data_IF_790840709484
#
_entry.id   IF_790840709484
#
_cell.length_a   1.000
_cell.length_b   1.000
_cell.length_c   1.000
_cell.angle_alpha   90.00
_cell.angle_beta   90.00
_cell.angle_gamma   90.00
#
_symmetry.space_group_name_H-M   'P 1'
#
loop_
_entity.id
_entity.type
_entity.pdbx_description
1 polymer ?
#
# COMPACT_ATOMS: atom_id res chain seq x y z
N UNK A 1 2.74 9.90 -2.56
CA UNK A 1 2.45 8.93 -1.95
C UNK A 1 3.94 8.21 -1.38
N UNK A 2 3.38 7.92 -0.23
CA UNK A 2 4.44 7.40 0.63
C UNK A 2 4.31 6.39 1.86
N UNK A 3 4.65 4.99 1.33
CA UNK A 3 4.98 4.19 2.13
C UNK A 3 5.82 3.87 2.98
N UNK A 4 6.00 3.81 4.33
CA UNK A 4 6.88 3.27 5.54
C UNK A 4 7.35 2.36 6.30
N UNK A 5 7.65 1.33 6.87
CA UNK A 5 7.83 0.47 7.90
C UNK A 5 8.26 1.55 9.14
N UNK A 6 7.54 1.16 10.47
CA UNK A 6 8.18 1.73 11.53
C UNK A 6 7.89 1.10 12.47
N UNK A 7 8.67 0.30 12.80
CA UNK A 7 8.49 -1.33 13.62
C UNK A 7 8.14 -2.54 12.86
N UNK A 8 6.69 -2.73 13.97
CA UNK A 8 5.35 -4.11 13.47
C UNK A 8 4.57 -3.08 12.83
N UNK A 9 4.49 -1.84 12.06
CA UNK A 9 3.15 -1.17 11.39
C UNK A 9 4.23 -0.63 10.31
N UNK A 10 2.61 -0.50 8.98
CA UNK A 10 3.20 0.30 7.52
C UNK A 10 2.41 1.52 8.11
N UNK A 11 3.39 2.97 7.97
CA UNK A 11 2.33 4.20 8.20
C UNK A 11 2.34 4.54 6.44
N UNK A 12 1.39 4.54 5.91
CA UNK A 12 0.46 4.98 4.59
C UNK A 12 0.03 7.18 4.83
N UNK A 13 1.34 7.53 3.98
CA UNK A 13 1.16 8.96 3.84
C UNK A 13 0.86 9.57 2.50
N UNK A 14 -0.38 9.94 2.63
CA UNK A 14 -0.78 10.79 0.93
C UNK A 14 -0.75 12.33 1.56
N UNK A 15 -1.79 12.95 0.28
CA UNK A 15 -1.24 14.53 0.51
C UNK A 15 -2.38 15.03 1.75
N UNK A 16 -3.48 13.95 1.93
CA UNK A 16 -4.73 14.66 2.61
C UNK A 16 -5.06 13.41 3.72
N UNK A 17 -4.45 12.40 3.84
CA UNK A 17 -4.52 11.14 4.60
C UNK A 17 -3.30 10.31 4.72
N UNK A 18 -3.46 10.05 6.57
CA UNK A 18 -2.26 9.20 7.18
C UNK A 18 -2.97 8.23 7.65
N UNK A 19 -2.74 6.88 7.07
CA UNK A 19 -3.12 5.51 7.97
C UNK A 19 -2.06 5.19 8.42
N UNK A 20 -2.17 4.09 9.25
CA UNK A 20 -1.43 3.03 9.74
C UNK A 20 -2.05 1.78 9.96
N UNK A 21 -1.26 0.78 9.67
CA UNK A 21 -1.75 -0.74 9.81
C UNK A 21 -0.82 -1.72 10.09
N UNK A 22 -0.77 -2.68 10.90
CA UNK A 22 -0.03 -3.84 11.30
C UNK A 22 0.90 -4.39 10.02
N UNK A 23 2.19 -4.28 9.64
CA UNK A 23 3.34 -5.41 8.51
C UNK A 23 2.24 -7.05 8.15
N UNK A 24 1.60 -7.62 9.44
CA UNK A 24 1.09 -8.77 8.66
C UNK A 24 -0.27 -8.50 8.02
N UNK A 25 -0.75 -7.15 7.90
CA UNK A 25 -1.65 -6.96 7.46
C UNK A 25 -1.52 -6.53 5.73
N UNK A 26 -0.10 -6.58 5.44
CA UNK A 26 0.53 -5.36 3.83
C UNK A 26 -0.28 -6.14 2.87
N UNK A 27 -0.09 -7.80 3.06
CA UNK A 27 -0.57 -8.57 1.89
C UNK A 27 -1.98 -8.28 1.50
N UNK A 28 -2.74 -8.24 2.57
CA UNK A 28 -4.00 -8.02 2.11
C UNK A 28 -4.65 -6.80 2.12
N UNK A 29 -3.65 -5.78 2.11
CA UNK A 29 -4.26 -3.87 1.76
C UNK A 29 -3.69 -4.38 0.01
N UNK A 30 -2.48 -4.70 -0.04
CA UNK A 30 -2.03 -4.78 -1.70
C UNK A 30 -2.78 -5.20 -2.42
N UNK A 31 -3.89 -6.96 -2.04
CA UNK A 31 -4.67 -7.56 -2.78
C UNK A 31 -5.83 -6.62 -2.99
N UNK A 32 -6.41 -5.72 -1.51
CA UNK A 32 -7.51 -5.25 -2.04
C UNK A 32 -7.18 -4.23 -2.42
N UNK A 33 -6.05 -3.22 -2.46
CA UNK A 33 -5.87 -2.21 -3.55
C UNK A 33 -6.02 -2.58 -4.93
N UNK A 34 -5.57 -3.60 -5.32
CA UNK A 34 -5.40 -4.37 -6.84
C UNK A 34 -6.48 -4.71 -7.03
N UNK A 35 -7.48 -5.34 -6.07
CA UNK A 35 -8.77 -5.68 -6.40
C UNK A 35 -9.66 -4.57 -7.18
N UNK A 36 -9.67 -3.75 -6.02
CA UNK A 36 -10.26 -2.44 -6.59
C UNK A 36 -10.39 -1.78 -7.94
N UNK A 37 -8.67 -1.18 -7.96
CA UNK A 37 -8.35 -0.58 -8.98
C UNK A 37 -8.53 -1.57 -10.11
N UNK A 38 -8.69 -3.11 -9.98
CA UNK A 38 -9.16 -3.72 -11.70
C UNK A 38 -10.45 -3.14 -12.10
N UNK A 39 -11.32 -3.32 -10.40
CA UNK A 39 -13.03 -3.49 -10.56
C UNK A 39 -13.33 -2.54 -10.91
N UNK A 40 -12.79 -1.12 -10.75
CA UNK A 40 -13.37 0.36 -10.77
C UNK A 40 -13.06 0.70 -12.34
N UNK A 41 -12.93 -0.51 -13.19
CA UNK A 41 -12.64 -0.06 -14.70
C UNK A 41 -12.20 1.19 -14.64
N UNK A 42 -10.94 1.21 -14.27
CA UNK A 42 -9.81 2.33 -14.99
C UNK A 42 -10.11 3.91 -14.31
N UNK A 43 -11.32 4.13 -13.95
CA UNK A 43 -11.91 5.87 -13.67
C UNK A 43 -10.85 6.05 -12.30
N UNK A 44 -10.79 5.05 -11.24
CA UNK A 44 -10.15 5.59 -9.95
C UNK A 44 -8.96 4.52 -9.65
N UNK A 45 -8.77 4.05 -10.94
CA UNK A 45 -7.33 3.11 -11.15
C UNK A 45 -6.13 4.51 -10.94
N UNK A 46 -5.81 5.38 -11.39
CA UNK A 46 -5.09 6.13 -11.26
C UNK A 46 -5.33 7.21 -9.74
N UNK A 47 -5.99 7.02 -9.14
CA UNK A 47 -5.88 7.38 -7.60
C UNK A 47 -4.91 6.59 -6.32
N UNK A 48 -5.78 4.85 -7.07
CA UNK A 48 -4.77 4.42 -6.20
C UNK A 48 -3.56 3.23 -6.97
N UNK A 49 -3.42 3.44 -7.71
CA UNK A 49 -1.91 3.62 -8.26
C UNK A 49 -0.92 3.74 -7.20
N UNK A 50 -0.80 5.07 -6.96
CA UNK A 50 0.57 5.53 -6.41
C UNK A 50 0.47 5.06 -4.70
N UNK A 51 -0.78 4.25 -4.51
CA UNK A 51 -0.56 3.80 -3.07
C UNK A 51 -0.29 2.26 -3.25
N UNK A 52 -0.60 1.30 -4.13
CA UNK A 52 -0.25 0.27 -4.64
C UNK A 52 1.01 0.68 -4.38
N UNK A 53 2.23 0.89 -5.89
CA UNK A 53 3.17 0.61 -5.68
C UNK A 53 4.24 1.45 -4.29
N UNK A 54 3.45 2.17 -3.73
CA UNK A 54 4.10 2.46 -2.66
C UNK A 54 3.78 1.21 -1.20
N UNK A 55 2.68 0.32 -1.50
CA UNK A 55 3.36 -0.91 -1.08
C UNK A 55 3.48 -1.84 -1.33
N UNK A 56 3.55 -2.29 -2.54
CA UNK A 56 4.55 -2.82 -3.26
C UNK A 56 6.04 -2.92 -3.00
N UNK A 57 6.67 -1.74 -3.03
CA UNK A 57 8.06 -1.07 -2.71
C UNK A 57 8.07 -1.57 -1.11
N UNK A 58 7.34 -1.60 -0.29
CA UNK A 58 7.78 -1.51 1.46
C UNK A 58 7.66 -3.41 1.41
N UNK A 59 7.04 -4.00 0.45
CA UNK A 59 6.36 -5.67 1.09
C UNK A 59 8.04 -6.12 -0.09
N UNK A 60 9.11 -5.47 -0.68
CA UNK A 60 9.90 -6.06 -1.63
C UNK A 60 10.94 -6.15 -0.59
N UNK A 61 11.03 -4.67 0.14
CA UNK A 61 11.87 -4.15 1.21
C UNK A 61 12.00 -5.14 2.20
N UNK A 62 10.64 -5.55 2.96
CA UNK A 62 10.37 -6.31 3.76
C UNK A 62 11.32 -7.87 3.43
N UNK A 63 10.70 -8.09 2.37
CA UNK A 63 11.42 -9.63 2.10
C UNK A 63 12.49 -9.73 1.22
N UNK A 64 13.25 -8.51 1.06
CA UNK A 64 14.71 -8.48 0.85
C UNK A 64 15.64 -8.52 2.07
N UNK A 65 15.29 -7.64 3.22
CA UNK A 65 15.56 -7.62 4.29
C UNK A 65 15.36 -8.44 5.61
N UNK A 66 14.66 -9.73 5.30
CA UNK A 66 14.32 -10.94 5.96
C UNK A 66 14.97 -11.95 5.41
#
# INVERSE_FOLDING_TARGET
MIARRDGGEILLEGEAYRSRFPIGDLGAWIDFYREMSGRMRGRYAHHYAPTLEALEAVEAEISADG
#
